data_IF_338257489994
#
_entry.id   IF_338257489994
#
_cell.length_a   1.000
_cell.length_b   1.000
_cell.length_c   1.000
_cell.angle_alpha   90.00
_cell.angle_beta   90.00
_cell.angle_gamma   90.00
#
_symmetry.space_group_name_H-M   'P 1'
#
loop_
_entity.id
_entity.type
_entity.pdbx_description
1 polymer ?
#
# COMPACT_ATOMS: atom_id res chain seq x y z
N UNK A 1 32.82 51.41 -5.72
CA UNK A 1 32.41 52.09 -6.78
C UNK A 1 30.76 50.86 -6.91
N UNK A 2 29.72 51.31 -6.44
CA UNK A 2 28.58 50.42 -6.02
C UNK A 2 27.94 50.50 -7.02
N UNK A 3 27.41 49.89 -7.86
CA UNK A 3 26.54 49.71 -9.24
C UNK A 3 25.54 48.86 -8.83
N UNK A 4 24.69 50.56 -8.70
CA UNK A 4 23.31 49.76 -8.50
C UNK A 4 22.52 48.74 -9.76
N UNK A 5 22.30 47.99 -9.18
CA UNK A 5 21.22 47.06 -9.83
C UNK A 5 19.53 47.56 -10.61
N UNK A 6 19.76 47.82 -11.97
CA UNK A 6 18.61 48.38 -12.44
C UNK A 6 17.07 48.02 -12.08
N UNK A 7 16.14 48.82 -11.79
CA UNK A 7 15.04 48.29 -11.05
C UNK A 7 14.49 47.36 -11.78
N UNK A 8 14.59 46.94 -13.15
CA UNK A 8 13.60 46.31 -14.07
C UNK A 8 14.43 44.67 -13.77
N UNK A 9 15.46 44.55 -13.26
CA UNK A 9 16.58 43.49 -13.23
C UNK A 9 15.85 42.63 -11.93
N UNK A 10 15.93 43.44 -10.83
CA UNK A 10 15.40 42.71 -9.71
C UNK A 10 13.89 42.73 -10.13
N UNK A 11 12.81 43.07 -10.56
CA UNK A 11 11.42 42.87 -10.56
C UNK A 11 11.44 41.07 -11.48
N UNK A 12 12.34 41.19 -12.76
CA UNK A 12 12.72 40.14 -13.37
C UNK A 12 13.36 38.92 -12.72
N UNK A 13 14.48 39.12 -11.68
CA UNK A 13 14.69 38.36 -10.51
C UNK A 13 13.81 37.83 -9.63
N UNK A 14 12.92 38.66 -8.69
CA UNK A 14 11.99 38.47 -8.10
C UNK A 14 10.95 37.16 -8.86
N UNK A 15 10.24 37.60 -10.12
CA UNK A 15 9.49 36.35 -10.69
C UNK A 15 9.77 35.51 -10.73
N UNK A 16 11.30 35.29 -11.65
CA UNK A 16 11.87 34.04 -11.52
C UNK A 16 11.81 33.37 -9.94
N UNK A 17 12.26 34.01 -9.34
CA UNK A 17 12.27 33.10 -7.53
C UNK A 17 10.72 32.64 -7.67
N UNK A 18 9.73 33.50 -8.00
CA UNK A 18 8.46 32.77 -7.49
C UNK A 18 8.01 32.09 -8.02
N UNK A 19 8.25 31.55 -9.54
CA UNK A 19 7.82 30.82 -10.20
C UNK A 19 9.05 29.39 -9.81
N UNK A 20 10.10 29.39 -9.07
CA UNK A 20 11.00 28.46 -9.11
C UNK A 20 10.49 27.24 -7.33
N UNK A 21 9.76 28.83 -6.80
CA UNK A 21 9.45 28.61 -5.65
C UNK A 21 8.19 27.68 -5.31
N UNK A 22 7.46 27.78 -6.47
CA UNK A 22 6.00 27.23 -7.17
C UNK A 22 6.29 26.13 -7.80
N UNK A 23 7.19 26.07 -8.53
CA UNK A 23 7.78 24.83 -8.93
C UNK A 23 8.21 23.26 -7.94
N UNK A 24 9.04 24.19 -7.21
CA UNK A 24 9.49 23.53 -5.54
C UNK A 24 8.08 23.05 -5.10
N UNK A 25 7.13 23.35 -4.38
CA UNK A 25 5.98 23.45 -4.11
C UNK A 25 4.53 22.29 -4.47
N UNK A 26 5.42 22.66 -6.29
CA UNK A 26 4.43 21.92 -6.77
C UNK A 26 5.24 20.10 -6.96
N UNK A 27 6.17 20.02 -7.11
CA UNK A 27 6.99 18.94 -7.37
C UNK A 27 7.25 17.71 -5.39
N UNK A 28 7.04 19.08 -4.55
CA UNK A 28 6.83 18.27 -2.76
C UNK A 28 5.75 17.86 -2.82
N UNK A 29 4.44 18.64 -2.99
CA UNK A 29 3.62 18.02 -3.28
C UNK A 29 2.66 16.79 -3.83
N UNK A 30 3.78 16.51 -5.12
CA UNK A 30 3.65 15.26 -6.04
C UNK A 30 4.26 14.36 -5.23
N UNK A 31 5.27 14.62 -4.85
CA UNK A 31 6.15 13.83 -3.98
C UNK A 31 6.29 12.85 -2.77
N UNK A 32 4.88 13.14 -2.19
CA UNK A 32 4.41 12.75 -0.94
C UNK A 32 3.87 11.52 -0.98
N UNK A 33 4.18 10.67 -2.06
CA UNK A 33 3.74 9.42 -2.03
C UNK A 33 4.88 8.76 -1.28
N UNK A 34 4.22 8.53 0.01
CA UNK A 34 4.67 7.29 1.10
C UNK A 34 4.78 6.45 0.73
N UNK A 35 5.67 5.62 0.18
CA UNK A 35 6.25 4.48 -0.29
C UNK A 35 5.60 3.67 0.86
N UNK A 36 4.58 2.67 0.63
CA UNK A 36 3.63 2.12 0.79
C UNK A 36 4.68 0.87 1.43
N UNK A 37 4.87 0.16 2.39
CA UNK A 37 5.31 -1.16 3.08
C UNK A 37 5.22 -2.44 2.24
N UNK A 38 6.18 -3.00 2.11
CA UNK A 38 6.12 -4.37 1.23
C UNK A 38 4.56 -4.84 1.56
N UNK A 39 4.46 -5.34 2.87
CA UNK A 39 3.15 -5.70 3.59
C UNK A 39 1.75 -4.65 2.96
N UNK A 40 2.21 -3.43 2.88
CA UNK A 40 0.70 -3.11 2.57
C UNK A 40 0.30 -3.12 0.79
N UNK A 41 1.91 -3.20 0.57
CA UNK A 41 1.59 -3.45 -1.47
C UNK A 41 1.24 -5.20 -1.31
N UNK A 42 1.76 -6.13 -0.55
CA UNK A 42 1.38 -7.51 -0.74
C UNK A 42 0.09 -7.59 -0.50
N UNK A 43 -0.71 -7.16 0.28
CA UNK A 43 -2.27 -7.08 1.04
C UNK A 43 -3.17 -6.25 -0.34
N UNK A 44 -2.26 -5.40 -1.15
CA UNK A 44 -3.22 -4.99 -1.86
C UNK A 44 -3.41 -5.85 -3.18
N UNK A 45 -2.04 -6.13 -3.58
CA UNK A 45 -2.40 -7.47 -4.43
C UNK A 45 -2.69 -8.67 -3.94
N UNK A 46 -2.96 -8.55 -2.96
CA UNK A 46 -3.71 -10.09 -2.73
C UNK A 46 -5.90 -10.01 -2.94
N UNK A 47 -5.78 -8.53 -2.38
CA UNK A 47 -7.34 -8.54 -2.30
C UNK A 47 -7.92 -7.16 -2.74
N UNK A 48 -7.04 -6.47 -3.49
CA UNK A 48 -7.74 -5.20 -3.92
C UNK A 48 -7.95 -5.57 -5.74
N UNK A 49 -9.12 -5.33 -6.18
CA UNK A 49 -9.52 -6.19 -7.25
C UNK A 49 -11.02 -5.02 -7.95
N UNK A 50 -10.77 -4.64 -8.68
CA UNK A 50 -12.48 -4.11 -9.42
C UNK A 50 -13.03 -5.41 -10.33
N UNK A 51 -11.90 -6.00 -10.75
CA UNK A 51 -12.32 -7.28 -11.58
C UNK A 51 -11.55 -8.40 -12.00
N UNK A 52 -11.73 -9.94 -12.33
CA UNK A 52 -10.80 -10.43 -12.50
C UNK A 52 -9.73 -11.17 -13.15
N UNK A 53 -9.74 -9.80 -14.15
CA UNK A 53 -8.39 -9.82 -15.16
C UNK A 53 -8.10 -9.60 -14.70
N UNK A 54 -7.63 -8.24 -13.66
CA UNK A 54 -6.76 -6.92 -12.60
C UNK A 54 -6.11 -8.15 -12.18
N UNK A 55 -6.66 -9.59 -11.76
CA UNK A 55 -5.73 -10.87 -10.92
C UNK A 55 -4.69 -10.63 -11.53
N UNK A 56 -4.11 -11.41 -12.94
CA UNK A 56 -3.18 -12.01 -13.33
C UNK A 56 -1.74 -10.69 -13.25
N UNK A 57 -1.94 -9.45 -13.24
CA UNK A 57 -0.95 -8.76 -13.41
C UNK A 57 -0.82 -8.17 -11.67
N UNK A 58 -1.71 -8.71 -10.94
CA UNK A 58 -1.23 -8.25 -9.25
C UNK A 58 -0.60 -9.67 -9.22
N UNK A 59 -0.86 -10.81 -9.58
CA UNK A 59 -0.06 -11.75 -9.18
C UNK A 59 1.09 -11.73 -9.52
N UNK A 60 1.61 -11.50 -10.75
CA UNK A 60 3.04 -10.85 -11.35
C UNK A 60 3.78 -10.12 -10.84
N UNK A 61 3.28 -9.31 -10.18
CA UNK A 61 3.14 -7.40 -9.32
C UNK A 61 3.83 -8.61 -7.98
N UNK A 62 3.34 -8.92 -6.97
CA UNK A 62 2.83 -10.25 -5.63
C UNK A 62 4.94 -10.89 -5.85
N UNK A 63 4.63 -11.72 -7.00
CA UNK A 63 5.66 -12.08 -6.89
C UNK A 63 6.98 -11.80 -7.09
N UNK A 64 7.00 -10.26 -7.88
CA UNK A 64 8.26 -9.22 -7.32
C UNK A 64 8.83 -8.90 -6.28
N UNK A 65 7.74 -8.84 -5.51
CA UNK A 65 8.18 -7.88 -4.04
C UNK A 65 8.48 -9.18 -2.92
N UNK A 66 8.28 -10.50 -3.29
CA UNK A 66 8.16 -11.48 -2.03
C UNK A 66 9.13 -12.54 -2.43
N UNK A 67 9.96 -13.17 -1.77
CA UNK A 67 10.65 -14.33 -1.85
C UNK A 67 9.72 -15.78 -2.73
N UNK A 68 10.38 -16.55 -3.14
CA UNK A 68 9.95 -17.53 -3.91
C UNK A 68 9.17 -18.45 -2.70
N UNK A 69 9.46 -18.52 -1.35
CA UNK A 69 9.02 -19.17 -0.52
C UNK A 69 7.46 -18.53 0.12
N UNK A 70 7.79 -17.44 0.34
CA UNK A 70 6.58 -16.34 0.68
C UNK A 70 5.57 -16.38 -0.33
N UNK A 71 6.13 -16.15 -1.69
CA UNK A 71 5.14 -16.26 -2.50
C UNK A 71 4.34 -17.05 -2.81
N UNK A 72 4.92 -18.47 -2.70
CA UNK A 72 4.09 -19.96 -2.40
C UNK A 72 3.14 -19.92 -1.21
N UNK A 73 3.55 -19.41 -0.26
CA UNK A 73 3.05 -19.31 1.16
C UNK A 73 1.60 -18.34 1.11
N UNK A 74 1.95 -17.31 0.68
CA UNK A 74 0.49 -16.37 -0.30
C UNK A 74 -0.16 -16.81 -1.28
N UNK A 75 0.32 -17.89 -2.30
CA UNK A 75 -0.63 -18.69 -3.20
C UNK A 75 -0.63 -19.88 -3.48
N UNK A 76 0.16 -20.79 -3.04
CA UNK A 76 -0.13 -22.21 -2.70
C UNK A 76 -1.42 -22.83 -1.37
N UNK A 77 -2.44 -22.60 -1.95
CA UNK A 77 -3.77 -23.74 -1.96
C UNK A 77 -3.39 -24.44 -0.44
N UNK A 78 -3.16 -23.82 0.73
CA UNK A 78 -3.82 -24.41 1.86
C UNK A 78 -5.15 -23.32 2.16
N UNK A 79 -6.09 -24.85 2.73
CA UNK A 79 -7.14 -24.57 3.08
C UNK A 79 -7.80 -23.87 3.43
N UNK A 80 -6.95 -22.76 4.04
CA UNK A 80 -7.86 -21.31 4.92
C UNK A 80 -7.20 -20.46 4.27
N UNK A 81 -6.86 -19.89 2.53
CA UNK A 81 -6.80 -19.19 1.53
C UNK A 81 -7.98 -18.75 0.95
N UNK A 82 -9.51 -19.95 1.73
CA UNK A 82 -10.71 -19.47 1.17
C UNK A 82 -10.85 -17.43 1.05
N UNK A 83 -10.80 -16.91 1.82
CA UNK A 83 -11.02 -15.85 1.85
C UNK A 83 -10.39 -15.11 -0.11
N UNK A 84 -9.31 -15.15 -0.39
CA UNK A 84 -8.59 -14.63 -1.82
C UNK A 84 -9.82 -14.97 -2.67
N UNK A 85 -9.30 -16.50 -2.61
CA UNK A 85 -10.69 -17.29 -3.77
C UNK A 85 -12.09 -17.29 -3.44
N UNK A 86 -12.55 -16.84 -2.39
CA UNK A 86 -14.04 -16.77 -2.12
C UNK A 86 -14.41 -15.72 -2.80
N UNK A 87 -13.67 -14.43 -2.64
CA UNK A 87 -13.92 -13.21 -3.24
C UNK A 87 -13.75 -13.30 -4.69
N UNK A 88 -12.54 -13.73 -4.85
CA UNK A 88 -12.58 -14.51 -6.57
C UNK A 88 -13.47 -14.93 -7.30
N UNK A 89 -13.92 -16.13 -6.55
CA UNK A 89 -15.44 -16.96 -6.80
C UNK A 89 -16.74 -16.35 -6.91
N UNK A 90 -16.62 -15.36 -5.93
CA UNK A 90 -18.07 -14.48 -6.18
C UNK A 90 -18.18 -13.40 -7.09
N UNK A 91 -17.02 -13.04 -8.04
CA UNK A 91 -16.54 -12.40 -8.83
C UNK A 91 -17.09 -10.55 -8.16
N UNK A 92 -17.19 -10.36 -7.11
CA UNK A 92 -17.44 -9.34 -6.27
C UNK A 92 -15.94 -8.41 -5.88
N UNK A 93 -15.93 -7.53 -6.98
CA UNK A 93 -15.07 -6.30 -6.48
C UNK A 93 -14.75 -6.45 -4.90
N UNK A 94 -13.35 -5.94 -4.50
CA UNK A 94 -12.66 -6.16 -3.35
C UNK A 94 -11.37 -5.15 -3.24
N UNK A 95 -11.33 -4.07 -1.94
CA UNK A 95 -10.65 -2.65 -1.62
C UNK A 95 -10.05 -2.75 -0.51
N UNK A 96 -9.04 -3.36 -0.37
CA UNK A 96 -7.88 -3.22 1.03
C UNK A 96 -8.20 -1.99 1.42
N UNK A 97 -8.23 -1.96 3.22
CA UNK A 97 -8.18 -0.46 3.28
C UNK A 97 -7.28 -0.91 4.78
N UNK A 98 -6.10 -0.10 4.37
CA UNK A 98 -4.96 -0.02 5.40
C UNK A 98 -5.53 0.56 6.64
N UNK A 99 -5.75 0.31 7.76
CA UNK A 99 -5.87 0.87 8.96
C UNK A 99 -4.54 1.26 9.77
N UNK A 100 -3.87 0.14 9.90
CA UNK A 100 -2.12 1.01 10.47
C UNK A 100 -1.10 0.04 9.78
N UNK A 101 -0.02 0.50 9.53
CA UNK A 101 0.98 -0.70 9.21
C UNK A 101 2.31 0.09 10.19
N UNK A 102 3.50 -1.07 9.83
CA UNK A 102 4.70 -0.75 10.61
C UNK A 102 5.31 -1.54 10.15
N UNK A 103 6.73 -0.87 9.36
CA UNK A 103 7.89 -1.84 8.90
C UNK A 103 9.19 -1.28 9.25
N UNK A 104 10.34 -1.94 9.41
CA UNK A 104 11.22 -2.04 9.30
C UNK A 104 12.18 -2.69 8.31
N UNK A 105 13.42 -3.02 8.80
CA UNK A 105 13.97 -3.44 7.79
C UNK A 105 14.48 -5.38 8.03
N UNK A 106 13.58 -5.46 9.29
CA UNK A 106 13.44 -7.12 9.20
C UNK A 106 12.26 -7.54 8.85
N UNK A 107 11.12 -6.73 8.96
CA UNK A 107 9.52 -7.32 8.79
C UNK A 107 8.75 -6.03 9.44
N UNK A 108 7.20 -6.47 9.50
CA UNK A 108 6.49 -5.60 9.95
C UNK A 108 5.39 -6.40 9.79
N UNK A 109 3.75 -5.21 10.17
CA UNK A 109 2.88 -5.78 10.43
C UNK A 109 1.89 -4.80 9.29
N UNK A 110 0.75 -5.86 8.90
CA UNK A 110 -0.53 -4.88 8.14
C UNK A 110 -1.82 -4.79 8.85
N UNK A 111 -2.08 -4.29 9.64
CA UNK A 111 -3.61 -4.44 9.92
C UNK A 111 -4.41 -3.36 9.13
N UNK A 112 -5.73 -4.51 8.56
CA UNK A 112 -6.33 -3.97 7.46
C UNK A 112 -7.69 -4.92 7.49
N UNK A 113 -8.51 -3.88 6.64
CA UNK A 113 -9.85 -4.58 6.04
C UNK A 113 -10.35 -4.69 5.00
N UNK A 114 -11.29 -4.96 4.52
CA UNK A 114 -11.61 -5.14 2.73
C UNK A 114 -13.21 -5.00 3.09
N UNK A 115 -13.39 -4.12 2.33
CA UNK A 115 -14.26 -3.62 1.78
C UNK A 115 -15.39 -4.43 0.63
N UNK A 116 -15.64 -5.28 0.62
CA UNK A 116 -16.65 -5.93 -0.08
C UNK A 116 -17.81 -6.00 -0.09
N UNK A 117 -18.56 -6.50 -1.21
CA UNK A 117 -20.46 -7.10 -0.04
C UNK A 117 -20.17 -8.14 -0.13
N UNK A 118 -19.39 -9.31 -0.45
CA UNK A 118 -18.68 -10.47 -0.12
C UNK A 118 -18.83 -10.94 1.46
N UNK A 119 -18.24 -9.62 1.88
CA UNK A 119 -17.71 -10.04 3.32
C UNK A 119 -17.76 -9.19 4.23
N UNK A 120 -17.86 -8.91 5.70
CA UNK A 120 -18.89 -8.08 6.33
C UNK A 120 -17.64 -7.03 6.70
N UNK A 121 -17.94 -5.74 6.46
CA UNK A 121 -16.96 -5.01 6.45
C UNK A 121 -16.50 -4.62 7.92
N UNK A 122 -17.01 -5.67 8.76
CA UNK A 122 -16.28 -5.20 10.30
C UNK A 122 -15.43 -6.50 10.59
N UNK A 123 -15.05 -7.28 9.59
CA UNK A 123 -13.69 -8.18 9.62
C UNK A 123 -12.19 -7.38 9.60
N UNK A 124 -11.37 -7.85 10.42
CA UNK A 124 -10.50 -7.26 10.58
C UNK A 124 -9.35 -8.03 10.17
N UNK A 125 -8.43 -7.79 9.82
CA UNK A 125 -7.07 -8.52 9.34
C UNK A 125 -5.58 -8.35 9.60
N UNK A 126 -4.57 -9.07 10.00
CA UNK A 126 -3.48 -8.83 10.49
C UNK A 126 -2.90 -9.54 9.77
N UNK A 127 -1.63 -9.00 8.83
CA UNK A 127 -0.56 -9.90 8.32
C UNK A 127 0.67 -9.14 8.87
N UNK A 128 1.19 -10.42 9.38
CA UNK A 128 2.78 -10.39 9.93
C UNK A 128 3.51 -10.47 8.84
N UNK A 129 5.19 -9.94 8.70
CA UNK A 129 5.87 -10.26 7.71
C UNK A 129 6.83 -10.35 8.17
N UNK A 130 7.82 -11.39 7.72
CA UNK A 130 9.34 -10.41 7.96
C UNK A 130 10.14 -10.31 6.33
N UNK A 131 11.39 -9.86 6.17
CA UNK A 131 11.73 -9.22 5.06
C UNK A 131 13.48 -9.85 5.18
N UNK A 132 13.48 -11.04 3.93
CA UNK A 132 15.00 -11.14 3.22
C UNK A 132 15.19 -10.14 1.80
N UNK A 133 16.66 -9.84 2.60
CA UNK A 133 17.64 -9.22 0.96
C UNK A 133 16.31 -8.32 0.39
N UNK A 134 15.27 -7.60 1.17
CA UNK A 134 14.82 -6.58 0.33
C UNK A 134 13.42 -7.01 0.02
N UNK A 135 13.12 -8.65 0.09
CA UNK A 135 11.54 -8.74 -0.24
C UNK A 135 10.96 -9.48 1.05
N UNK A 136 9.57 -9.41 0.68
CA UNK A 136 8.69 -10.22 2.04
C UNK A 136 8.86 -11.57 2.09
N UNK A 137 9.30 -11.89 2.91
CA UNK A 137 9.49 -13.50 3.58
C UNK A 137 8.38 -13.98 4.15
N UNK A 138 8.15 -14.96 4.73
CA UNK A 138 7.80 -15.58 5.99
C UNK A 138 6.08 -15.17 6.47
N UNK A 139 5.54 -14.54 5.60
CA UNK A 139 4.08 -14.00 5.62
C UNK A 139 2.95 -15.27 6.58
N UNK A 140 2.38 -14.40 7.46
CA UNK A 140 1.12 -15.05 8.52
C UNK A 140 0.32 -13.71 8.52
N UNK A 141 -0.70 -14.18 7.80
CA UNK A 141 -2.20 -14.02 8.22
C UNK A 141 -3.21 -14.33 9.35
N UNK A 142 -3.77 -13.61 10.21
CA UNK A 142 -4.92 -13.71 11.18
C UNK A 142 -6.22 -12.80 10.89
N UNK A 143 -7.43 -13.50 11.41
CA UNK A 143 -8.18 -12.33 11.66
C UNK A 143 -8.68 -12.04 12.94
N UNK A 144 -8.89 -10.85 13.17
CA UNK A 144 -9.24 -10.61 14.49
C UNK A 144 -10.36 -10.67 14.98
N UNK A 145 -10.96 -10.62 16.15
CA UNK A 145 -12.26 -10.58 16.61
C UNK A 145 -11.74 -9.64 17.90
N UNK A 146 -12.88 -8.82 17.90
CA UNK A 146 -12.73 -7.70 18.92
C UNK A 146 -13.25 -8.19 20.03
N UNK A 147 -12.63 -8.33 21.78
CA UNK A 147 -13.46 -9.01 22.45
C UNK A 147 -14.68 -8.57 23.32
N UNK A 148 -14.31 -6.55 23.18
CA UNK A 148 -14.94 -5.44 23.60
C UNK A 148 -15.59 -5.09 22.73
N UNK A 149 -16.59 -5.51 21.97
CA UNK A 149 -17.88 -4.71 21.36
C UNK A 149 -18.98 -4.06 22.51
N UNK A 150 -18.43 -3.28 23.04
CA UNK A 150 -19.18 -2.43 24.11
C UNK A 150 -20.45 -2.07 23.29
N UNK A 151 -21.31 -2.45 23.60
CA UNK A 151 -23.08 -2.51 23.17
C UNK A 151 -23.08 -0.62 22.83
N UNK A 152 -23.27 -0.84 21.27
CA UNK A 152 -24.20 0.25 20.68
C UNK A 152 -25.26 -0.29 20.64
#
# INVERSE_FOLDING_TARGET
>A
MNKRIPSKIKIVFLVVLAFIVLALGYILAKGVNTKKSLGAQAVEYLYTFEDVYQLADQDEELKKITTESAYKKLTATDVDKALNTYLKFKEESAKVRIIREHSDSKGGYVLYTIDSNAISAERLFLMLYDIDKGKLDNPRELEGIDFYRGAE
#
